data_IF_478050409992
#
_entry.id   IF_478050409992
#
_cell.length_a   1.000
_cell.length_b   1.000
_cell.length_c   1.000
_cell.angle_alpha   90.00
_cell.angle_beta   90.00
_cell.angle_gamma   90.00
#
_symmetry.space_group_name_H-M   'P 1'
#
loop_
_entity.id
_entity.type
_entity.pdbx_description
1 polymer ?
#
# COMPACT_ATOMS: atom_id res chain seq x y z
N UNK A 1 -79.34 39.98 -21.02
CA UNK A 1 -78.08 40.08 -21.74
C UNK A 1 -77.46 41.05 -21.14
N UNK A 2 -76.37 39.93 -20.65
CA UNK A 2 -74.71 40.06 -20.55
C UNK A 2 -74.28 38.91 -19.53
N UNK A 3 -73.47 38.12 -19.65
CA UNK A 3 -72.88 37.42 -19.01
C UNK A 3 -71.16 37.86 -19.19
N UNK A 4 -70.26 37.72 -18.30
CA UNK A 4 -68.74 38.21 -18.10
C UNK A 4 -68.55 37.76 -17.01
N UNK A 5 -68.16 36.72 -16.20
CA UNK A 5 -66.68 35.53 -16.50
C UNK A 5 -66.32 36.22 -14.84
N UNK A 6 -66.22 35.94 -13.75
CA UNK A 6 -65.46 36.14 -12.36
C UNK A 6 -64.43 35.20 -13.17
N UNK A 7 -62.97 35.25 -13.44
CA UNK A 7 -61.41 35.34 -13.27
C UNK A 7 -61.21 34.80 -11.81
N UNK A 8 -61.43 33.70 -11.04
CA UNK A 8 -61.02 33.51 -10.14
C UNK A 8 -59.46 32.91 -9.99
N UNK A 9 -58.22 33.31 -9.91
CA UNK A 9 -56.96 33.28 -10.06
C UNK A 9 -56.70 31.56 -9.47
N UNK A 10 -55.72 30.71 -10.44
CA UNK A 10 -55.94 29.94 -9.79
C UNK A 10 -54.49 29.82 -9.10
N UNK A 11 -55.05 29.81 -7.65
CA UNK A 11 -54.09 29.74 -6.63
C UNK A 11 -53.38 28.27 -6.46
N UNK A 12 -52.62 28.17 -7.56
CA UNK A 12 -51.89 26.79 -7.29
C UNK A 12 -51.53 27.05 -5.60
N UNK A 13 -51.88 25.91 -4.90
CA UNK A 13 -51.16 26.69 -3.38
C UNK A 13 -49.85 26.00 -3.56
N UNK A 14 -49.15 27.04 -2.87
CA UNK A 14 -47.22 27.32 -2.80
C UNK A 14 -46.48 26.24 -2.74
N UNK A 15 -46.92 25.12 -1.68
CA UNK A 15 -46.96 24.68 -1.29
C UNK A 15 -46.70 22.53 -2.46
N UNK A 16 -47.48 22.64 -3.02
CA UNK A 16 -47.31 21.66 -4.12
C UNK A 16 -46.28 22.11 -5.29
N UNK A 17 -45.80 23.34 -5.63
CA UNK A 17 -45.03 24.15 -5.88
C UNK A 17 -43.35 24.00 -5.98
N UNK A 18 -43.54 24.05 -4.59
CA UNK A 18 -42.63 24.01 -4.06
C UNK A 18 -41.90 22.76 -3.49
N UNK A 19 -42.65 21.60 -3.58
CA UNK A 19 -42.34 20.22 -3.20
C UNK A 19 -41.28 19.74 -4.49
N UNK A 20 -41.17 19.69 -6.01
CA UNK A 20 -40.31 19.65 -6.46
C UNK A 20 -38.79 20.31 -6.69
N UNK A 21 -38.50 21.52 -6.36
CA UNK A 21 -37.79 22.24 -5.79
C UNK A 21 -37.03 21.56 -4.43
N UNK A 22 -37.72 21.21 -3.45
CA UNK A 22 -37.46 20.14 -2.34
C UNK A 22 -37.00 19.33 -2.37
N UNK A 23 -37.57 18.28 -3.08
CA UNK A 23 -37.22 16.69 -3.81
C UNK A 23 -35.44 17.21 -4.34
N UNK A 24 -35.59 18.19 -5.15
CA UNK A 24 -34.71 18.11 -6.31
C UNK A 24 -33.51 18.82 -5.15
N UNK A 25 -33.62 20.28 -4.38
CA UNK A 25 -32.35 20.18 -3.63
C UNK A 25 -31.94 18.92 -2.38
N UNK A 26 -32.76 18.56 -2.15
CA UNK A 26 -32.51 17.21 -1.23
C UNK A 26 -31.79 16.11 -1.64
N UNK A 27 -32.02 15.68 -3.27
CA UNK A 27 -31.36 15.04 -4.28
C UNK A 27 -29.60 15.75 -4.58
N UNK A 28 -29.97 17.00 -4.69
CA UNK A 28 -28.30 17.72 -4.98
C UNK A 28 -27.68 17.44 -3.60
N UNK A 29 -28.27 17.62 -2.79
CA UNK A 29 -27.11 17.44 -1.29
C UNK A 29 -27.12 15.94 -0.75
N UNK A 30 -27.86 15.24 -0.92
CA UNK A 30 -27.49 13.23 -1.06
C UNK A 30 -26.41 13.35 -2.20
N UNK A 31 -26.31 13.80 -3.27
CA UNK A 31 -25.17 13.97 -4.24
C UNK A 31 -24.06 14.18 -3.63
N UNK A 32 -23.72 15.59 -3.61
CA UNK A 32 -22.91 16.10 -2.57
C UNK A 32 -22.12 15.16 -1.62
N UNK A 33 -23.03 14.88 -0.43
CA UNK A 33 -22.65 14.16 0.37
C UNK A 33 -21.82 12.45 -0.29
N UNK A 34 -22.12 12.09 -0.82
CA UNK A 34 -22.12 10.85 -1.54
C UNK A 34 -20.31 11.41 -2.26
N UNK A 35 -20.17 11.83 -3.30
CA UNK A 35 -19.48 12.55 -3.65
C UNK A 35 -18.07 13.14 -2.51
N UNK A 36 -18.58 13.53 -1.82
CA UNK A 36 -17.52 13.91 -0.63
C UNK A 36 -17.17 12.69 -0.26
N UNK A 37 -18.16 11.75 0.52
CA UNK A 37 -17.70 10.80 1.07
C UNK A 37 -16.52 10.01 -0.06
N UNK A 38 -16.95 9.65 -1.17
CA UNK A 38 -16.41 8.99 -2.37
C UNK A 38 -14.56 10.01 -2.30
N UNK A 39 -14.38 11.02 -2.19
CA UNK A 39 -13.76 11.87 -2.05
C UNK A 39 -12.53 11.45 -1.47
N UNK A 40 -13.16 11.71 0.01
CA UNK A 40 -12.25 11.24 1.05
C UNK A 40 -11.82 9.81 1.19
N UNK A 41 -13.28 9.21 0.60
CA UNK A 41 -12.45 7.20 0.14
C UNK A 41 -10.97 7.16 -0.39
N UNK A 42 -10.85 8.12 -1.13
CA UNK A 42 -10.05 7.81 -2.29
C UNK A 42 -8.31 8.57 -1.66
N UNK A 43 -8.67 9.83 -0.60
CA UNK A 43 -7.60 10.29 0.26
C UNK A 43 -7.06 9.54 1.31
N UNK A 44 -7.75 8.40 1.61
CA UNK A 44 -7.47 7.59 2.94
C UNK A 44 -6.57 6.64 1.84
N UNK A 45 -7.24 5.88 0.60
CA UNK A 45 -6.41 4.61 -0.28
C UNK A 45 -5.13 5.64 -0.56
N UNK A 46 -4.89 7.07 -0.99
CA UNK A 46 -3.66 7.73 -1.46
C UNK A 46 -2.31 7.58 -0.53
N UNK A 47 -3.15 7.86 0.64
CA UNK A 47 -2.36 8.38 2.10
C UNK A 47 -1.80 6.79 2.96
N UNK A 48 -2.69 5.73 2.68
CA UNK A 48 -2.37 4.27 2.89
C UNK A 48 -1.22 3.98 1.99
N UNK A 49 -1.64 4.06 0.05
CA UNK A 49 -0.45 3.72 -0.83
C UNK A 49 0.75 4.55 0.16
N UNK A 50 0.76 5.60 0.05
CA UNK A 50 2.33 6.18 0.93
C UNK A 50 2.64 5.71 1.58
N UNK A 51 1.98 5.23 2.39
CA UNK A 51 2.37 4.71 4.03
C UNK A 51 2.39 3.66 4.13
N UNK A 52 2.61 2.67 3.10
CA UNK A 52 2.93 1.32 2.74
C UNK A 52 4.31 1.39 2.28
N UNK A 53 4.26 2.49 1.01
CA UNK A 53 5.17 3.03 0.36
C UNK A 53 6.71 3.21 1.31
N UNK A 54 6.26 3.95 2.39
CA UNK A 54 7.63 4.54 3.00
C UNK A 54 7.49 3.01 4.55
N UNK A 55 6.78 2.22 4.91
CA UNK A 55 7.43 1.73 5.68
C UNK A 55 7.90 0.76 4.70
N UNK A 56 7.20 -0.21 3.74
CA UNK A 56 8.67 -0.82 2.58
C UNK A 56 9.66 -0.37 2.43
N UNK A 57 10.07 0.77 1.86
CA UNK A 57 11.51 1.20 1.36
C UNK A 57 12.17 1.61 2.67
N UNK A 58 11.74 1.88 3.89
CA UNK A 58 11.93 1.92 5.10
C UNK A 58 12.80 0.70 5.49
N UNK A 59 12.08 -0.44 5.41
CA UNK A 59 12.43 -1.71 6.15
C UNK A 59 13.46 -2.08 5.21
N UNK A 60 13.04 -2.03 3.68
CA UNK A 60 14.27 -2.49 2.54
C UNK A 60 16.13 -1.44 2.71
N UNK A 61 15.86 -0.62 3.31
CA UNK A 61 16.97 0.08 3.23
C UNK A 61 17.95 -0.10 4.64
N UNK A 62 16.87 -0.68 5.32
CA UNK A 62 17.37 -1.02 7.11
C UNK A 62 17.66 -2.26 7.02
N UNK A 63 16.96 -3.17 6.20
CA UNK A 63 17.60 -4.74 5.90
C UNK A 63 19.43 -4.77 5.47
N UNK A 64 19.31 -3.74 4.45
CA UNK A 64 20.78 -3.67 3.92
C UNK A 64 21.45 -3.10 4.71
N UNK A 65 21.07 -1.70 5.50
CA UNK A 65 22.16 -1.70 6.63
C UNK A 65 22.31 -2.51 7.71
N UNK A 66 21.29 -3.57 8.44
CA UNK A 66 21.26 -4.48 9.48
C UNK A 66 22.55 -5.45 8.68
N UNK A 67 22.02 -6.33 7.54
CA UNK A 67 22.66 -7.08 7.15
C UNK A 67 24.34 -6.62 6.88
N UNK A 68 24.66 -5.37 6.50
CA UNK A 68 25.92 -5.13 6.12
C UNK A 68 26.29 -4.96 7.88
N UNK A 69 26.13 -4.41 8.85
CA UNK A 69 26.14 -4.57 10.06
C UNK A 69 26.85 -5.45 10.79
N UNK A 70 25.81 -6.65 10.35
CA UNK A 70 25.96 -7.97 10.91
C UNK A 70 27.45 -8.78 10.16
N UNK A 71 27.44 -8.37 8.76
CA UNK A 71 28.63 -9.11 7.93
C UNK A 71 30.35 -8.57 8.72
N UNK A 72 30.64 -7.45 8.85
CA UNK A 72 31.35 -6.69 9.45
C UNK A 72 32.09 -7.14 11.07
N UNK A 73 30.54 -7.25 11.98
CA UNK A 73 30.61 -7.31 13.13
C UNK A 73 30.50 -8.80 13.96
N UNK A 74 29.86 -9.78 13.00
CA UNK A 74 29.22 -11.24 13.13
C UNK A 74 28.09 -10.81 14.50
N UNK A 75 27.72 -9.67 15.20
CA UNK A 75 26.79 -9.39 16.49
C UNK A 75 25.20 -9.93 16.01
N UNK A 76 24.93 -10.73 16.71
CA UNK A 76 23.76 -11.57 16.43
C UNK A 76 22.41 -10.33 17.22
N UNK A 77 22.62 -9.36 17.48
CA UNK A 77 21.74 -8.34 17.13
C UNK A 77 21.25 -7.28 16.19
N UNK A 78 22.33 -7.32 14.92
CA UNK A 78 22.16 -6.91 13.57
C UNK A 78 21.51 -8.44 13.01
N UNK A 79 21.85 -9.10 13.14
CA UNK A 79 20.96 -10.68 12.43
C UNK A 79 19.77 -10.52 12.63
N UNK A 80 19.37 -10.51 13.93
CA UNK A 80 18.26 -10.22 14.41
C UNK A 80 17.32 -9.35 14.10
N UNK A 81 17.98 -7.64 13.85
CA UNK A 81 17.14 -6.43 13.04
C UNK A 81 16.98 -6.85 11.79
N UNK A 82 18.59 -7.40 11.03
CA UNK A 82 18.25 -7.80 9.49
C UNK A 82 16.38 -8.49 9.31
N UNK A 83 16.54 -9.63 10.10
CA UNK A 83 15.60 -10.52 9.99
C UNK A 83 13.83 -9.70 10.51
N UNK A 84 14.03 -8.89 11.14
CA UNK A 84 13.04 -8.36 11.60
C UNK A 84 12.34 -7.31 9.90
N UNK A 85 13.24 -7.01 9.32
CA UNK A 85 13.12 -6.11 8.44
C UNK A 85 12.55 -6.45 6.96
N UNK A 86 13.36 -7.72 6.96
CA UNK A 86 13.00 -8.68 5.92
C UNK A 86 11.57 -9.29 6.01
N UNK A 87 11.50 -9.84 7.20
CA UNK A 87 10.27 -10.31 7.75
C UNK A 87 9.33 -8.84 6.58
N UNK A 88 9.32 -7.94 7.09
CA UNK A 88 8.17 -6.60 6.61
C UNK A 88 8.51 -6.18 5.03
N UNK A 89 9.67 -6.98 4.30
CA UNK A 89 9.89 -6.61 3.24
C UNK A 89 8.64 -7.84 2.17
N UNK A 90 9.20 -8.81 2.98
CA UNK A 90 8.54 -9.99 2.43
C UNK A 90 6.82 -10.40 2.73
N UNK A 91 6.43 -9.94 3.97
CA UNK A 91 4.69 -9.48 4.19
C UNK A 91 4.33 -9.10 3.15
N UNK A 92 5.24 -7.87 2.53
CA UNK A 92 4.31 -6.74 1.45
C UNK A 92 4.71 -7.34 0.30
N UNK A 93 5.83 -8.07 -0.65
CA UNK A 93 5.46 -9.24 -1.46
C UNK A 93 4.37 -10.10 -1.49
N UNK A 94 4.61 -10.97 -0.26
CA UNK A 94 3.01 -11.84 0.03
C UNK A 94 1.70 -11.13 -0.36
N UNK A 95 1.34 -10.20 0.71
CA UNK A 95 0.36 -8.92 0.34
C UNK A 95 -0.10 -9.16 -1.76
N UNK A 96 1.17 -8.48 -1.83
CA UNK A 96 1.04 -7.88 -3.81
C UNK A 96 0.45 -9.39 -4.28
N UNK A 97 1.49 -10.44 -4.17
CA UNK A 97 1.39 -11.87 -4.86
C UNK A 97 -0.12 -12.53 -4.70
N UNK A 98 -0.63 -12.69 -3.16
CA UNK A 98 -1.63 -12.92 -3.16
C UNK A 98 -2.84 -11.86 -3.34
N UNK A 99 -2.75 -10.76 -3.94
CA UNK A 99 -3.86 -10.01 -4.47
C UNK A 99 -4.22 -10.60 -5.92
N UNK A 100 -2.87 -11.06 -6.23
CA UNK A 100 -3.06 -10.97 -7.91
C UNK A 100 -3.54 -12.70 -8.49
N UNK A 101 -3.33 -13.02 -7.52
CA UNK A 101 -4.39 -14.58 -7.24
C UNK A 101 -5.76 -14.39 -8.20
N UNK A 102 -6.75 -15.52 -8.73
CA UNK A 102 -7.43 -15.68 -9.31
C UNK A 102 -8.69 -15.59 -8.32
N UNK A 103 -8.43 -16.03 -6.77
CA UNK A 103 -9.73 -15.88 -5.81
C UNK A 103 -8.79 -15.12 -4.77
N UNK A 104 -8.40 -13.85 -4.82
CA UNK A 104 -7.74 -12.70 -3.15
C UNK A 104 -8.68 -13.41 -2.10
N UNK A 105 -7.48 -13.84 -0.88
CA UNK A 105 -8.36 -14.26 0.04
C UNK A 105 -7.94 -12.73 0.78
N UNK A 106 -8.76 -11.51 0.80
CA UNK A 106 -8.88 -10.34 1.43
C UNK A 106 -8.42 -10.75 2.77
N UNK A 107 -8.98 -10.97 3.62
CA UNK A 107 -8.90 -11.28 5.02
C UNK A 107 -7.29 -11.47 5.59
N UNK A 108 -7.20 -12.56 4.42
CA UNK A 108 -5.07 -12.66 4.99
C UNK A 108 -4.48 -11.92 4.04
N UNK A 109 -4.49 -11.09 3.26
CA UNK A 109 -3.91 -10.24 2.75
C UNK A 109 -3.48 -9.16 3.79
N UNK A 110 -5.26 -8.82 4.33
CA UNK A 110 -5.54 -7.30 5.35
C UNK A 110 -4.71 -8.42 7.02
N UNK A 111 -4.49 -9.00 7.31
CA UNK A 111 -3.59 -9.51 8.42
C UNK A 111 -2.45 -9.71 8.07
N UNK A 112 -1.95 -9.82 6.93
CA UNK A 112 -0.64 -9.53 6.64
C UNK A 112 0.20 -7.98 6.84
N UNK A 113 -0.65 -7.46 6.33
CA UNK A 113 -0.62 -6.05 5.82
C UNK A 113 -0.40 -5.21 7.09
N UNK A 114 -1.53 -5.85 8.23
CA UNK A 114 -1.80 -5.22 9.70
C UNK A 114 -0.01 -5.12 10.69
N UNK A 115 0.26 -6.47 10.45
CA UNK A 115 1.50 -6.82 10.54
C UNK A 115 2.91 -5.71 10.47
N UNK A 116 2.78 -5.37 9.45
CA UNK A 116 3.98 -4.33 8.76
C UNK A 116 3.64 -3.06 9.67
N UNK A 117 2.67 -2.34 10.30
CA UNK A 117 2.41 -1.64 10.86
C UNK A 117 1.67 -0.24 9.69
N UNK A 118 1.28 -1.12 8.22
CA UNK A 118 0.34 -0.39 7.40
C UNK A 118 -0.76 0.20 7.86
N UNK A 119 -1.38 1.30 7.92
CA UNK A 119 -2.35 2.20 8.08
C UNK A 119 -4.10 1.16 7.64
N UNK A 120 -4.79 0.97 9.08
CA UNK A 120 -5.18 -0.05 8.62
C UNK A 120 -6.53 0.25 7.57
N UNK A 121 -7.15 1.27 8.24
CA UNK A 121 -8.54 2.22 7.60
C UNK A 121 -7.88 2.39 6.21
N UNK A 122 -6.55 2.29 5.21
CA UNK A 122 -6.59 2.30 4.07
C UNK A 122 -6.17 1.47 3.59
N UNK A 123 -5.85 0.23 4.14
CA UNK A 123 -6.03 -1.53 3.48
C UNK A 123 -6.91 -1.48 2.79
N UNK A 124 -8.23 -1.63 2.48
CA UNK A 124 -9.21 -1.72 1.53
C UNK A 124 -9.11 -1.15 0.36
N UNK A 125 -8.95 0.17 0.60
CA UNK A 125 -8.82 1.20 -0.61
C UNK A 125 -7.33 0.89 -1.47
N UNK A 126 -6.21 1.10 -0.37
CA UNK A 126 -4.91 0.13 -1.21
C UNK A 126 -5.01 -0.99 -2.59
N UNK A 127 -5.77 -2.21 -1.60
CA UNK A 127 -6.07 -3.40 -2.17
C UNK A 127 -6.84 -3.11 -3.23
N UNK A 128 -8.29 -2.33 -3.16
CA UNK A 128 -8.95 -1.86 -4.39
C UNK A 128 -8.32 -1.52 -5.81
N UNK A 129 -7.37 -0.72 -5.35
CA UNK A 129 -6.70 0.60 -5.93
C UNK A 129 -5.46 -1.08 -7.23
N UNK A 130 -4.81 -1.57 -6.64
CA UNK A 130 -3.61 -2.41 -6.67
C UNK A 130 -4.64 -3.51 -7.40
N UNK A 131 -5.66 -4.22 -6.84
CA UNK A 131 -6.43 -4.76 -7.77
C UNK A 131 -7.29 -4.40 -9.32
N UNK A 132 -7.76 -3.37 -8.88
CA UNK A 132 -8.85 -3.41 -10.72
C UNK A 132 -8.02 -2.54 -11.39
N UNK A 133 -6.73 -1.71 -10.72
CA UNK A 133 -6.23 -0.51 -11.78
C UNK A 133 -4.61 -1.62 -12.07
N UNK A 134 -4.04 -2.37 -11.68
CA UNK A 134 -3.17 -3.30 -11.93
C UNK A 134 -2.38 -3.55 -13.31
N UNK A 135 -3.49 -2.88 -14.24
CA UNK A 135 -3.03 -2.99 -15.78
C UNK A 135 -3.08 -1.55 -16.30
N UNK A 136 -3.13 -0.50 -15.56
CA UNK A 136 -3.32 0.89 -16.27
C UNK A 136 -1.75 1.05 -16.39
N UNK A 137 -0.88 1.53 -16.82
CA UNK A 137 0.06 1.76 -17.77
C UNK A 137 1.37 2.55 -16.30
N UNK A 138 0.81 3.47 -15.54
CA UNK A 138 1.45 3.61 -14.49
C UNK A 138 1.36 2.87 -13.56
N UNK A 139 0.37 1.93 -13.23
CA UNK A 139 0.33 1.44 -11.71
C UNK A 139 1.24 -0.42 -12.01
N UNK A 140 0.91 -0.65 -13.33
CA UNK A 140 1.64 -1.87 -13.99
C UNK A 140 3.06 -1.83 -14.08
N UNK A 141 3.55 -0.32 -14.29
CA UNK A 141 5.38 -0.21 -14.54
C UNK A 141 5.44 0.32 -12.58
N UNK A 142 4.76 0.41 -12.18
CA UNK A 142 5.16 0.68 -10.59
C UNK A 142 5.12 -0.76 -9.33
N UNK A 143 3.80 -1.46 -10.57
CA UNK A 143 4.16 -3.45 -9.99
C UNK A 143 5.33 -3.77 -10.25
N UNK A 144 5.69 -3.28 -11.71
CA UNK A 144 6.65 -4.43 -12.31
C UNK A 144 8.18 -3.43 -11.55
N UNK A 145 8.46 -2.46 -11.61
CA UNK A 145 9.79 -1.80 -11.03
C UNK A 145 9.56 -2.34 -9.16
N UNK A 146 8.63 -2.90 -8.68
CA UNK A 146 8.17 -3.27 -7.14
C UNK A 146 8.67 -4.61 -7.31
N UNK A 147 8.16 -5.53 -8.08
CA UNK A 147 8.62 -7.02 -8.80
C UNK A 147 10.19 -6.58 -9.11
N UNK A 148 10.47 -6.03 -9.58
CA UNK A 148 11.91 -6.35 -9.97
C UNK A 148 12.88 -6.03 -8.60
N UNK A 149 12.41 -5.81 -6.92
CA UNK A 149 13.39 -5.65 -6.05
C UNK A 149 13.62 -7.20 -5.63
N UNK A 150 12.26 -8.09 -6.08
CA UNK A 150 12.43 -9.41 -5.33
C UNK A 150 13.58 -10.11 -5.23
N UNK A 151 14.46 -10.07 -6.38
CA UNK A 151 15.94 -10.97 -6.54
C UNK A 151 16.41 -10.54 -5.76
N UNK A 152 16.93 -8.95 -5.71
CA UNK A 152 18.40 -8.24 -4.49
C UNK A 152 17.44 -8.82 -3.01
N UNK A 153 16.34 -9.14 -3.07
CA UNK A 153 16.13 -8.92 -1.02
C UNK A 153 16.12 -10.57 -1.41
N UNK A 154 15.60 -11.26 -2.36
CA UNK A 154 16.20 -12.88 -2.30
C UNK A 154 17.72 -13.19 -2.26
N UNK A 155 18.59 -12.27 -2.68
CA UNK A 155 19.76 -11.93 -2.62
C UNK A 155 20.56 -12.24 -1.05
N UNK A 156 19.92 -10.93 -0.60
CA UNK A 156 20.18 -10.23 0.79
C UNK A 156 20.27 -11.71 1.92
N UNK A 157 18.68 -12.26 1.72
CA UNK A 157 18.58 -13.65 2.59
C UNK A 157 19.82 -14.58 2.06
N UNK A 158 20.20 -15.07 1.10
CA UNK A 158 21.38 -15.50 0.66
C UNK A 158 22.85 -15.26 1.66
N UNK A 159 22.82 -13.67 1.63
CA UNK A 159 24.16 -13.68 1.68
C UNK A 159 23.78 -13.73 3.35
N UNK A 160 23.14 -13.26 4.14
CA UNK A 160 23.07 -13.36 5.56
C UNK A 160 23.13 -15.09 5.84
N UNK A 161 22.26 -15.71 5.10
CA UNK A 161 23.04 -17.30 5.46
C UNK A 161 24.36 -17.65 5.51
N UNK A 162 24.89 -17.18 4.12
CA UNK A 162 26.12 -17.50 3.64
C UNK A 162 27.04 -16.77 4.83
N UNK A 163 26.54 -15.50 5.09
CA UNK A 163 27.38 -14.67 6.60
C UNK A 163 27.54 -15.74 7.81
N UNK A 164 25.92 -16.18 7.98
CA UNK A 164 25.62 -16.75 9.60
C UNK A 164 26.50 -18.07 9.70
N UNK A 165 26.93 -18.81 8.10
CA UNK A 165 27.53 -19.92 8.36
C UNK A 165 28.82 -20.11 8.41
N UNK A 166 29.61 -18.87 7.52
CA UNK A 166 30.68 -18.10 7.89
C UNK A 166 31.22 -18.07 9.54
N UNK A 167 30.47 -17.23 9.79
CA UNK A 167 30.92 -17.17 11.75
C UNK A 167 30.54 -18.06 12.42
N UNK A 168 29.74 -18.89 12.00
CA UNK A 168 29.25 -20.31 13.01
C UNK A 168 31.11 -21.38 12.59
N UNK A 169 31.49 -21.42 11.64
CA UNK A 169 32.83 -22.25 11.60
C UNK A 169 34.06 -21.45 12.02
N UNK A 170 33.98 -19.99 12.05
CA UNK A 170 34.91 -19.18 12.95
C UNK A 170 34.83 -17.82 12.11
N UNK A 171 35.60 -16.60 12.48
CA UNK A 171 35.56 -15.25 11.97
C UNK A 171 35.85 -15.32 10.75
N UNK A 172 34.89 -14.85 9.63
CA UNK A 172 35.32 -14.88 8.28
C UNK A 172 36.52 -13.67 8.07
N UNK A 173 37.61 -14.12 7.27
CA UNK A 173 38.75 -13.34 7.28
C UNK A 173 38.56 -11.93 6.64
N UNK A 174 39.21 -10.81 7.07
CA UNK A 174 39.19 -9.71 6.23
C UNK A 174 38.53 -9.16 4.78
N UNK A 175 39.38 -10.06 3.63
CA UNK A 175 38.74 -10.36 2.34
C UNK A 175 37.69 -11.00 2.23
N UNK A 176 37.22 -11.85 2.95
CA UNK A 176 35.80 -12.32 3.13
C UNK A 176 34.81 -11.33 3.15
N UNK A 177 35.00 -10.98 4.48
CA UNK A 177 34.05 -9.92 4.91
C UNK A 177 33.64 -8.53 3.71
N UNK A 178 34.78 -8.15 3.28
CA UNK A 178 34.95 -7.23 2.35
C UNK A 178 34.53 -7.55 1.11
N UNK A 179 34.38 -8.83 0.39
CA UNK A 179 33.37 -9.53 -0.66
C UNK A 179 31.87 -9.62 -0.39
N UNK A 180 31.62 -9.99 0.95
CA UNK A 180 30.38 -10.32 1.29
C UNK A 180 29.72 -8.57 1.53
N UNK A 181 30.51 -7.74 2.14
CA UNK A 181 29.79 -6.42 2.50
C UNK A 181 29.61 -5.68 0.87
N UNK A 182 31.16 -6.20 -0.37
CA UNK A 182 30.99 -5.19 -1.84
C UNK A 182 29.54 -5.80 -2.06
N UNK A 183 29.26 -7.26 -1.82
CA UNK A 183 27.62 -8.29 -2.38
C UNK A 183 26.32 -7.37 -2.13
N UNK A 184 26.51 -7.00 -0.52
CA UNK A 184 25.37 -6.38 -0.08
C UNK A 184 25.06 -5.14 -0.80
N UNK A 185 26.26 -4.12 -0.67
CA UNK A 185 25.61 -2.78 -1.24
C UNK A 185 25.73 -2.92 -3.10
N UNK A 186 26.01 -3.75 -3.72
CA UNK A 186 25.64 -3.71 -4.65
C UNK A 186 23.96 -3.80 -5.17
N UNK A 187 23.66 -4.59 -4.54
CA UNK A 187 22.28 -4.86 -4.47
C UNK A 187 21.32 -3.62 -4.80
N UNK A 188 21.15 -2.50 -3.99
CA UNK A 188 20.79 -1.51 -3.62
C UNK A 188 21.33 -0.19 -4.78
N UNK A 189 22.17 -0.84 -5.93
CA UNK A 189 22.73 0.32 -7.18
C UNK A 189 21.38 0.19 -8.05
N UNK A 190 20.42 -0.78 -8.34
CA UNK A 190 19.30 -0.68 -9.15
C UNK A 190 18.25 -0.22 -8.68
#
# INVERSE_FOLDING_TARGET
MNASRSDKPIAIPLARQLRPLLVGMLLIVLLVLVLTWIALQVQVAVAGLLNGESIWSKAEKQAVIDLYAYAETGSADHLAAFRRQVQIVADYRVARDALASAEPNYRAIEQVLVRTGALRESIPGGLFVLRHFAHTPYIHNALESWRATDAGMDELQRLAVESQAAYATGAPSAVQRAAITRRILAINQH
#
